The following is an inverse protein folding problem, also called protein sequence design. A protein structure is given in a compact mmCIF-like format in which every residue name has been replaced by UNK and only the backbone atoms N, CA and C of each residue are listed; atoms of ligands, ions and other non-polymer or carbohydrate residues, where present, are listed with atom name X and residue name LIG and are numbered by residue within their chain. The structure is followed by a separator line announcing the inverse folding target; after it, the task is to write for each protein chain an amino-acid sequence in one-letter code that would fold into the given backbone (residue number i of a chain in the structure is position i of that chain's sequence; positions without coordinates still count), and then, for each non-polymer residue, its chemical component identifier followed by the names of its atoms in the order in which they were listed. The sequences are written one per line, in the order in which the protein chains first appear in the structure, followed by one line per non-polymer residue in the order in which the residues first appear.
data_IF_271977233527
#
_entry.id   IF_271977233527
#
_cell.length_a   1.000
_cell.length_b   1.000
_cell.length_c   1.000
_cell.angle_alpha   90.00
_cell.angle_beta   90.00
_cell.angle_gamma   90.00
#
_symmetry.space_group_name_H-M   'P 1'
#
loop_
_entity.id
_entity.type
_entity.pdbx_description
1 polymer ?
#
# COMPACT_ATOMS: atom_id res chain seq x y z
N UNK A 1 25.64 -31.18 13.50
CA UNK A 1 24.53 -30.18 13.77
C UNK A 1 25.67 -29.10 13.34
N UNK A 2 24.66 -27.74 13.44
CA UNK A 2 25.29 -26.68 13.22
C UNK A 2 25.95 -26.14 11.53
N UNK A 3 24.64 -26.35 11.09
CA UNK A 3 24.82 -24.84 9.33
C UNK A 3 23.45 -24.62 9.04
N UNK A 4 22.74 -24.03 9.77
CA UNK A 4 21.16 -23.39 9.11
C UNK A 4 20.72 -22.49 9.72
N UNK A 5 21.59 -21.54 9.90
CA UNK A 5 21.37 -20.17 10.03
C UNK A 5 22.02 -19.21 9.50
N UNK A 6 22.42 -19.13 8.64
CA UNK A 6 22.93 -18.19 7.73
C UNK A 6 22.04 -17.73 6.51
N UNK A 7 21.30 -18.77 5.80
CA UNK A 7 20.33 -18.52 5.02
C UNK A 7 19.02 -17.47 5.38
N UNK A 8 18.77 -17.43 6.43
CA UNK A 8 17.98 -17.21 7.62
C UNK A 8 17.94 -15.39 7.41
N UNK A 9 19.14 -15.26 7.74
CA UNK A 9 19.62 -13.80 7.94
C UNK A 9 19.53 -13.26 5.79
N UNK A 10 19.90 -13.95 5.65
CA UNK A 10 19.85 -12.70 3.88
C UNK A 10 18.28 -13.02 3.48
N UNK A 11 17.69 -13.73 4.14
CA UNK A 11 16.11 -13.81 3.50
C UNK A 11 15.47 -12.41 4.16
N UNK A 12 15.88 -12.08 5.62
CA UNK A 12 15.21 -11.26 6.11
C UNK A 12 15.79 -9.82 5.85
N UNK A 13 16.79 -9.39 4.92
CA UNK A 13 16.91 -8.28 4.25
C UNK A 13 16.56 -8.51 2.73
N UNK A 14 15.71 -9.19 2.30
CA UNK A 14 14.75 -8.61 0.62
C UNK A 14 13.40 -7.77 1.18
N UNK A 15 13.27 -7.07 0.49
CA UNK A 15 12.23 -6.40 0.42
C UNK A 15 10.53 -7.06 0.47
N UNK A 16 10.16 -7.64 1.82
CA UNK A 16 8.80 -8.12 1.53
C UNK A 16 7.79 -7.55 1.66
N UNK A 17 7.24 -6.19 2.11
CA UNK A 17 6.04 -5.46 2.47
C UNK A 17 6.09 -4.31 1.13
N UNK A 18 5.32 -4.29 0.51
CA UNK A 18 5.12 -3.00 0.01
C UNK A 18 4.06 -2.11 0.61
N UNK A 19 4.64 -0.99 1.02
CA UNK A 19 3.45 0.31 1.71
C UNK A 19 2.38 0.89 0.67
N UNK A 20 1.65 1.08 0.58
CA UNK A 20 0.68 2.34 -0.44
C UNK A 20 0.67 3.13 0.78
N UNK A 21 0.33 4.64 -0.09
CA UNK A 21 0.19 5.54 0.56
C UNK A 21 -0.78 6.31 -0.12
N UNK A 22 -1.58 6.37 0.84
CA UNK A 22 -2.99 7.08 0.12
C UNK A 22 -2.83 8.68 0.07
N UNK A 23 -3.54 9.39 -0.92
CA UNK A 23 -3.59 11.01 -0.96
C UNK A 23 -5.52 11.17 -1.65
N UNK A 24 -5.78 12.18 -0.90
CA UNK A 24 -7.46 12.73 -1.10
C UNK A 24 -7.41 12.70 -2.02
N UNK A 25 -8.45 12.69 -2.96
CA UNK A 25 -8.76 12.98 -4.44
C UNK A 25 -9.76 14.00 -3.99
N UNK A 26 -9.80 15.26 -4.18
CA UNK A 26 -10.98 16.34 -4.36
C UNK A 26 -12.23 15.72 -4.66
N UNK A 27 -13.22 15.86 -4.20
CA UNK A 27 -14.46 15.64 -4.30
C UNK A 27 -15.12 16.64 -5.69
N UNK A 28 -14.89 17.05 -6.60
CA UNK A 28 -15.81 18.07 -7.29
C UNK A 28 -16.91 17.21 -7.94
N UNK A 29 -17.01 15.97 -7.98
CA UNK A 29 -18.54 15.23 -8.36
C UNK A 29 -18.45 14.33 -7.34
N UNK A 30 -20.19 13.86 -7.25
CA UNK A 30 -21.04 13.20 -6.95
C UNK A 30 -21.03 11.67 -7.86
N UNK A 31 -20.41 11.18 -6.83
CA UNK A 31 -20.10 9.30 -7.61
C UNK A 31 -20.87 8.44 -6.77
N UNK A 32 -21.19 7.79 -7.38
CA UNK A 32 -22.40 6.24 -6.92
C UNK A 32 -21.52 4.99 -7.33
N UNK A 33 -22.00 4.05 -6.23
CA UNK A 33 -21.37 2.92 -6.52
C UNK A 33 -22.77 1.80 -6.36
N UNK A 34 -22.87 1.24 -8.03
CA UNK A 34 -24.11 0.09 -7.69
C UNK A 34 -24.24 -1.12 -7.60
N UNK A 35 -25.12 -1.58 -6.94
CA UNK A 35 -24.33 -3.28 -7.23
C UNK A 35 -26.00 -3.79 -7.48
N UNK A 36 -25.46 -4.54 -8.09
CA UNK A 36 -26.88 -5.17 -9.25
C UNK A 36 -27.09 -6.72 -8.48
N UNK A 37 -28.26 -7.02 -7.96
CA UNK A 37 -29.01 -8.08 -6.82
C UNK A 37 -30.38 -8.26 -7.16
N UNK A 38 -30.44 -9.31 -8.03
CA UNK A 38 -31.80 -9.94 -8.30
C UNK A 38 -32.76 -9.46 -9.35
N UNK A 39 -31.57 -8.45 -10.17
CA UNK A 39 -32.20 -7.15 -11.04
C UNK A 39 -32.87 -6.27 -10.68
N UNK A 40 -32.60 -5.68 -9.77
CA UNK A 40 -32.49 -4.38 -8.42
C UNK A 40 -31.38 -3.87 -8.53
N UNK A 41 -31.45 -2.43 -8.63
CA UNK A 41 -29.93 -1.68 -8.36
C UNK A 41 -29.92 -1.10 -7.10
N UNK A 42 -29.09 -1.60 -6.56
CA UNK A 42 -28.59 -0.59 -5.35
C UNK A 42 -27.92 -0.05 -5.58
N UNK A 43 -27.99 1.43 -5.46
CA UNK A 43 -27.43 2.40 -5.03
C UNK A 43 -26.57 2.95 -4.05
N UNK A 44 -25.16 3.14 -3.77
CA UNK A 44 -24.58 3.27 -2.56
C UNK A 44 -23.85 4.82 -2.83
N UNK A 45 -24.11 6.23 -2.66
CA UNK A 45 -23.00 6.83 -2.78
C UNK A 45 -21.64 7.32 -2.22
N UNK A 46 -20.47 7.63 -2.80
CA UNK A 46 -19.03 7.59 -2.34
C UNK A 46 -18.93 8.85 -1.84
N UNK A 47 -18.79 8.57 -0.32
CA UNK A 47 -18.33 10.18 0.54
C UNK A 47 -16.79 10.62 -0.08
N UNK A 48 -15.81 9.49 0.08
CA UNK A 48 -14.53 10.13 -0.32
C UNK A 48 -14.04 9.28 -0.99
N UNK A 49 -13.43 9.68 -2.02
CA UNK A 49 -12.08 8.66 -2.79
C UNK A 49 -10.29 9.11 -2.36
N UNK A 50 -9.71 7.42 -2.52
CA UNK A 50 -8.60 7.92 -1.91
C UNK A 50 -7.71 7.12 -2.94
N UNK A 51 -6.76 7.82 -3.66
CA UNK A 51 -5.86 7.67 -4.66
C UNK A 51 -4.40 6.64 -3.91
N UNK A 52 -4.25 5.42 -4.30
CA UNK A 52 -3.04 5.06 -3.82
C UNK A 52 -2.14 4.96 -4.36
N UNK A 53 -0.81 5.31 -4.12
CA UNK A 53 0.63 5.13 -4.83
C UNK A 53 1.68 4.42 -3.82
N UNK A 54 2.29 3.90 -4.66
CA UNK A 54 3.75 2.91 -3.86
C UNK A 54 4.22 3.66 -3.17
N UNK A 55 4.15 3.75 -2.01
CA UNK A 55 5.20 3.66 -0.64
C UNK A 55 6.83 3.88 -0.89
N UNK A 56 7.84 4.90 -1.50
CA UNK A 56 9.04 4.79 -1.20
C UNK A 56 9.97 4.80 -0.47
N UNK A 57 9.49 5.11 0.59
CA UNK A 57 9.84 5.02 2.15
C UNK A 57 11.08 3.82 2.72
N UNK A 58 11.21 3.04 2.11
CA UNK A 58 12.16 1.81 2.54
C UNK A 58 13.55 2.69 1.13
N UNK A 59 13.07 3.40 0.56
CA UNK A 59 15.01 4.48 0.22
C UNK A 59 14.57 5.14 1.22
N UNK A 60 14.30 5.89 1.80
CA UNK A 60 14.38 6.98 2.67
C UNK A 60 15.38 6.41 3.58
N UNK A 61 14.77 4.91 4.14
CA UNK A 61 15.33 4.50 5.51
C UNK A 61 17.26 3.79 5.19
N UNK A 62 16.69 3.72 3.79
CA UNK A 62 18.61 3.91 2.89
C UNK A 62 19.10 4.51 3.23
N UNK A 63 18.92 5.52 3.03
CA UNK A 63 19.46 6.94 2.35
C UNK A 63 20.02 7.55 3.92
N UNK A 64 18.82 7.42 5.41
CA UNK A 64 19.36 7.56 6.66
C UNK A 64 20.19 7.03 7.02
N UNK A 65 20.74 5.69 7.11
CA UNK A 65 21.32 4.41 7.40
C UNK A 65 22.73 4.81 6.53
N UNK A 66 22.73 5.33 5.44
CA UNK A 66 24.20 5.69 4.67
C UNK A 66 24.68 7.21 4.82
N UNK A 67 23.89 8.23 5.22
CA UNK A 67 24.29 9.61 5.61
C UNK A 67 24.98 10.17 6.93
N UNK A 68 24.44 8.76 8.10
CA UNK A 68 24.57 8.62 9.45
C UNK A 68 26.69 8.15 9.71
N UNK A 69 26.83 7.71 8.81
CA UNK A 69 28.66 7.79 8.55
C UNK A 69 29.61 9.16 7.97
#
# INVERSE_FOLDING_TARGET
DFDDDDTSREHENLMHKQTLTATIIPTQANYMIDVMHNGQLHPTPVGTAYQLRPGLKYLDRIDEKQGSR
#
